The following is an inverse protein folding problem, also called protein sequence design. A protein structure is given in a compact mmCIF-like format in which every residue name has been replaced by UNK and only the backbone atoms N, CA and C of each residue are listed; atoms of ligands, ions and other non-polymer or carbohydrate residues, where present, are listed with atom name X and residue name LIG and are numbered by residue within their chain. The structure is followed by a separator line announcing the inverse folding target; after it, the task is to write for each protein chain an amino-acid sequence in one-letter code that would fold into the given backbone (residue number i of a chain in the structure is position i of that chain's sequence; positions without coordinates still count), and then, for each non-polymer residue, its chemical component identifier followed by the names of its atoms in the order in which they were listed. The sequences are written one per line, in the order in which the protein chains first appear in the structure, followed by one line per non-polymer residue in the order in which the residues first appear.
data_IF_397121127803
#
_entry.id   IF_397121127803
#
_cell.length_a   1.000
_cell.length_b   1.000
_cell.length_c   1.000
_cell.angle_alpha   90.00
_cell.angle_beta   90.00
_cell.angle_gamma   90.00
#
_symmetry.space_group_name_H-M   'P 1'
#
loop_
_entity.id
_entity.type
_entity.pdbx_description
1 polymer ?
#
# COMPACT_ATOMS: atom_id res chain seq x y z
N UNK A 1 20.73 1.89 9.63
CA UNK A 1 19.14 3.58 9.49
C UNK A 1 18.90 2.38 10.14
N UNK A 2 17.91 3.12 12.03
CA UNK A 2 16.98 2.74 12.55
C UNK A 2 15.81 4.03 12.21
N UNK A 3 14.73 3.80 11.72
CA UNK A 3 13.79 4.70 11.83
C UNK A 3 12.96 4.26 13.58
N UNK A 4 13.20 5.88 14.09
CA UNK A 4 12.53 6.13 15.29
C UNK A 4 11.12 6.65 15.16
N UNK A 5 10.96 7.57 14.43
CA UNK A 5 9.28 7.94 14.11
C UNK A 5 8.71 7.55 12.54
N UNK A 6 7.23 7.32 12.09
CA UNK A 6 7.15 7.77 10.91
C UNK A 6 7.24 9.46 9.97
N UNK A 7 7.64 9.77 10.87
CA UNK A 7 7.52 11.26 9.92
C UNK A 7 8.65 11.39 9.03
N UNK A 8 9.73 10.69 8.81
CA UNK A 8 10.54 10.48 7.90
C UNK A 8 9.76 10.00 6.55
N UNK A 9 8.65 9.21 6.79
CA UNK A 9 8.14 9.00 5.58
C UNK A 9 7.53 10.27 4.94
N UNK A 10 6.83 11.23 5.31
CA UNK A 10 6.35 12.68 5.11
C UNK A 10 7.60 13.52 4.90
N UNK A 11 8.38 13.40 5.63
CA UNK A 11 9.75 14.54 5.28
C UNK A 11 10.40 14.40 4.13
N UNK A 12 10.10 12.53 4.04
CA UNK A 12 11.16 12.31 2.20
C UNK A 12 10.03 12.46 1.16
N UNK A 13 9.15 12.01 0.96
CA UNK A 13 7.19 12.64 0.29
C UNK A 13 7.45 14.36 0.05
N UNK A 14 7.52 14.99 0.87
CA UNK A 14 7.77 16.15 0.85
C UNK A 14 8.77 17.13 -0.28
N UNK A 15 10.04 16.14 0.36
CA UNK A 15 11.18 16.74 -0.13
C UNK A 15 11.38 16.20 -1.88
N UNK A 16 10.58 15.14 -1.94
CA UNK A 16 10.79 14.33 -3.38
C UNK A 16 10.21 15.33 -4.52
N UNK A 17 9.54 14.52 -5.26
CA UNK A 17 8.80 14.91 -6.63
C UNK A 17 7.33 14.81 -5.67
N UNK A 18 6.56 15.60 -6.26
CA UNK A 18 5.49 15.21 -6.04
C UNK A 18 4.42 14.21 -7.08
N UNK A 19 4.05 13.20 -6.47
CA UNK A 19 3.38 12.33 -7.21
C UNK A 19 2.45 12.35 -7.41
N UNK A 20 1.67 11.60 -8.71
CA UNK A 20 0.11 11.79 -9.39
C UNK A 20 -0.46 10.80 -8.55
N UNK A 21 -1.48 10.77 -7.78
CA UNK A 21 -2.38 9.99 -6.94
C UNK A 21 -4.00 9.66 -7.60
N UNK A 22 -4.01 8.20 -8.46
CA UNK A 22 -5.06 8.12 -8.99
C UNK A 22 -6.00 7.19 -7.66
N UNK A 23 -7.01 8.16 -7.40
CA UNK A 23 -7.86 7.48 -6.03
C UNK A 23 -9.38 6.96 -6.61
N UNK A 24 -9.53 5.47 -6.68
CA UNK A 24 -10.80 5.04 -6.73
C UNK A 24 -11.87 4.99 -5.94
N UNK A 25 -12.66 5.39 -6.33
CA UNK A 25 -14.08 5.73 -5.58
C UNK A 25 -13.95 6.46 -4.49
N UNK A 26 -13.60 7.75 -4.19
CA UNK A 26 -13.33 8.61 -3.34
C UNK A 26 -14.69 8.75 -2.35
N UNK A 27 -15.34 7.84 -1.85
CA UNK A 27 -16.85 8.23 -1.48
C UNK A 27 -16.76 8.20 0.34
N UNK A 28 -16.21 8.98 0.71
CA UNK A 28 -15.73 8.61 2.14
C UNK A 28 -15.12 9.62 2.90
N UNK A 29 -15.23 10.33 4.18
CA UNK A 29 -14.60 11.55 4.32
C UNK A 29 -12.99 11.67 4.76
N UNK A 30 -12.68 10.65 5.58
CA UNK A 30 -11.77 9.54 5.82
C UNK A 30 -10.74 9.98 4.93
N UNK A 31 -11.46 9.03 3.21
CA UNK A 31 -10.15 9.23 2.22
C UNK A 31 -10.18 10.20 1.38
N UNK A 32 -11.50 11.38 1.57
CA UNK A 32 -11.60 12.41 0.92
C UNK A 32 -10.26 13.64 1.81
N UNK A 33 -10.49 13.65 3.26
CA UNK A 33 -9.34 14.22 4.09
C UNK A 33 -8.09 14.00 4.18
N UNK A 34 -7.96 12.79 3.84
CA UNK A 34 -6.48 12.35 3.90
C UNK A 34 -5.63 12.56 1.82
N UNK A 35 -6.71 12.91 1.37
CA UNK A 35 -6.36 13.28 0.08
C UNK A 35 -6.20 14.51 0.02
N UNK A 36 -6.46 15.86 0.55
CA UNK A 36 -6.79 17.30 0.47
C UNK A 36 -5.43 17.64 1.53
N UNK A 37 -5.33 16.85 2.39
CA UNK A 37 -4.54 17.01 3.72
C UNK A 37 -2.50 16.81 3.07
N UNK A 38 -2.86 15.80 1.88
CA UNK A 38 -1.76 15.22 1.16
C UNK A 38 -1.09 15.73 0.12
N UNK A 39 -2.41 16.60 -0.43
CA UNK A 39 -2.40 17.97 -1.98
C UNK A 39 -2.10 19.05 -1.06
N UNK A 40 -2.56 19.59 0.01
CA UNK A 40 -2.24 21.10 0.62
C UNK A 40 -0.27 20.89 1.34
N UNK A 41 -0.12 19.56 1.95
CA UNK A 41 1.10 19.04 2.09
C UNK A 41 2.19 19.07 1.09
N UNK A 42 2.15 19.21 -0.03
CA UNK A 42 2.67 19.02 -1.38
C UNK A 42 3.01 17.94 -1.97
N UNK A 43 2.63 16.76 -1.57
CA UNK A 43 3.43 15.07 -1.24
C UNK A 43 2.32 14.49 -2.92
N UNK A 44 1.11 14.92 -3.11
CA UNK A 44 0.72 14.18 -4.31
C UNK A 44 -0.03 15.62 -4.93
N UNK A 45 -0.52 14.83 -6.24
CA UNK A 45 -1.61 15.63 -7.01
C UNK A 45 -2.68 14.60 -7.41
N UNK A 46 -4.02 14.81 -6.87
CA UNK A 46 -4.43 13.97 -6.83
C UNK A 46 -5.56 13.69 -8.70
N UNK A 47 -5.93 12.73 -8.37
CA UNK A 47 -7.09 12.31 -9.60
C UNK A 47 -7.99 11.66 -9.19
N UNK A 48 -9.01 12.28 -8.72
CA UNK A 48 -10.32 11.60 -8.77
C UNK A 48 -11.07 10.52 -9.39
N UNK A 49 -11.11 9.44 -9.54
CA UNK A 49 -12.10 8.43 -10.38
C UNK A 49 -13.63 7.95 -9.71
N UNK A 50 -14.35 8.90 -10.02
CA UNK A 50 -15.80 8.15 -9.27
C UNK A 50 -17.42 9.54 -9.27
N UNK A 51 -18.25 8.99 -9.10
CA UNK A 51 -19.44 9.80 -8.75
C UNK A 51 -19.09 11.48 -7.85
N UNK A 52 -19.45 12.25 -9.11
CA UNK A 52 -18.63 13.63 -8.16
C UNK A 52 -19.78 14.18 -8.09
N UNK A 53 -21.45 14.06 -7.61
CA UNK A 53 -22.39 14.41 -6.78
C UNK A 53 -21.97 13.85 -5.12
N UNK A 54 -21.36 13.00 -5.23
CA UNK A 54 -21.24 12.25 -3.81
C UNK A 54 -19.73 12.85 -3.37
N UNK A 55 -18.83 13.07 -4.04
CA UNK A 55 -17.65 13.94 -4.04
C UNK A 55 -17.66 15.40 -3.46
N UNK A 56 -18.60 16.12 -3.79
CA UNK A 56 -19.10 17.59 -3.64
C UNK A 56 -19.76 17.04 -2.57
N UNK A 57 -20.51 16.27 -2.16
CA UNK A 57 -21.25 16.55 -1.42
C UNK A 57 -20.31 16.11 0.23
N UNK A 58 -19.43 15.48 0.12
CA UNK A 58 -18.33 15.06 0.94
C UNK A 58 -17.38 16.63 1.66
N UNK A 59 -16.92 17.06 -0.05
CA UNK A 59 -15.95 18.16 0.02
C UNK A 59 -17.12 19.33 0.38
N UNK A 60 -18.05 19.59 0.53
CA UNK A 60 -18.85 20.40 1.15
C UNK A 60 -18.90 20.43 3.12
N UNK A 61 -19.22 19.03 2.98
CA UNK A 61 -19.77 18.68 4.76
C UNK A 61 -18.06 18.82 5.28
N UNK A 62 -17.33 18.63 4.64
CA UNK A 62 -15.62 18.56 5.52
C UNK A 62 -15.07 20.32 5.35
N UNK A 63 -15.98 20.91 4.39
CA UNK A 63 -14.83 22.26 3.61
C UNK A 63 -13.64 21.96 2.98
N UNK A 64 -13.81 21.10 2.21
CA UNK A 64 -12.72 20.72 1.61
C UNK A 64 -12.90 21.42 0.03
N UNK A 65 -12.10 22.09 -0.73
CA UNK A 65 -11.84 22.59 -1.76
C UNK A 65 -11.27 21.65 -2.72
N UNK A 66 -12.18 21.29 -3.45
CA UNK A 66 -11.55 20.31 -4.51
C UNK A 66 -11.17 20.61 -5.77
N UNK A 67 -11.62 22.49 -5.64
CA UNK A 67 -11.38 22.92 -7.44
C UNK A 67 -9.84 22.40 -8.23
N UNK A 68 -9.26 21.97 -7.42
CA UNK A 68 -7.82 22.00 -8.21
C UNK A 68 -7.57 20.38 -8.15
N UNK A 69 -8.51 19.91 -8.06
CA UNK A 69 -8.22 18.20 -8.06
C UNK A 69 -8.92 17.56 -9.33
N UNK A 70 -7.69 16.98 -10.02
CA UNK A 70 -8.47 16.63 -11.39
C UNK A 70 -9.61 15.10 -11.25
N UNK A 71 -11.00 15.37 -11.78
CA UNK A 71 -12.06 14.81 -11.33
C UNK A 71 -12.72 13.80 -12.74
N UNK A 72 -12.79 12.61 -12.77
CA UNK A 72 -13.08 11.65 -13.65
C UNK A 72 -14.49 11.06 -13.23
N UNK A 73 -15.26 11.30 -13.88
CA UNK A 73 -16.87 11.30 -13.92
C UNK A 73 -16.68 9.39 -13.74
N UNK A 74 -17.26 8.68 -12.81
CA UNK A 74 -17.13 7.53 -13.40
C UNK A 74 -17.98 6.52 -11.94
N UNK A 75 -19.67 6.80 -12.10
CA UNK A 75 -20.54 6.39 -11.09
C UNK A 75 -20.22 4.72 -10.15
N UNK A 76 -19.98 4.17 -11.28
CA UNK A 76 -19.94 2.43 -11.26
C UNK A 76 -18.31 2.59 -10.45
N UNK A 77 -18.21 1.87 -9.29
CA UNK A 77 -17.58 1.83 -7.90
C UNK A 77 -16.09 1.23 -8.64
N UNK A 78 -16.57 0.01 -9.90
CA UNK A 78 -15.80 -0.70 -10.24
C UNK A 78 -15.18 -0.34 -11.41
N UNK A 79 -15.91 0.21 -12.08
CA UNK A 79 -15.11 0.90 -13.43
C UNK A 79 -13.90 2.02 -13.37
N UNK A 80 -14.61 2.94 -12.22
CA UNK A 80 -13.49 3.59 -11.42
C UNK A 80 -12.15 3.00 -11.12
N UNK A 81 -12.08 2.08 -9.97
CA UNK A 81 -11.45 1.29 -9.86
C UNK A 81 -10.45 0.49 -11.26
N UNK A 82 -11.18 0.09 -12.46
CA UNK A 82 -10.83 -0.30 -13.57
C UNK A 82 -10.05 1.01 -14.57
N UNK A 83 -10.49 2.17 -14.24
CA UNK A 83 -10.17 3.76 -14.75
C UNK A 83 -8.78 3.92 -13.84
N UNK A 84 -8.54 4.17 -12.53
CA UNK A 84 -7.73 4.24 -11.39
C UNK A 84 -6.52 3.61 -11.85
N UNK A 85 -6.52 2.33 -12.25
CA UNK A 85 -5.53 1.42 -11.82
C UNK A 85 -4.68 1.30 -13.88
N UNK A 86 -5.67 1.94 -14.78
CA UNK A 86 -5.16 2.16 -15.98
C UNK A 86 -4.95 3.19 -16.39
N UNK A 87 -4.74 4.06 -15.28
CA UNK A 87 -4.24 5.45 -15.52
C UNK A 87 -3.01 5.35 -15.09
N UNK A 88 -2.50 4.68 -13.40
CA UNK A 88 -1.06 4.24 -13.24
C UNK A 88 -0.46 2.88 -14.15
N UNK A 89 -1.24 2.48 -14.76
CA UNK A 89 -0.23 1.66 -15.65
C UNK A 89 0.42 1.96 -17.13
N UNK A 90 -0.39 3.64 -17.35
CA UNK A 90 0.01 4.03 -18.74
C UNK A 90 0.98 5.61 -18.49
N UNK A 91 0.92 5.44 -16.57
CA UNK A 91 1.47 6.13 -16.69
C UNK A 91 1.19 7.85 -16.29
N UNK A 92 -0.28 7.68 -16.65
CA UNK A 92 -0.49 9.53 -16.11
C UNK A 92 -0.72 9.48 -14.38
N UNK A 93 -1.05 8.58 -14.35
CA UNK A 93 -0.49 8.43 -12.43
C UNK A 93 0.23 7.65 -11.93
N UNK A 94 1.23 8.16 -11.01
CA UNK A 94 1.96 7.45 -10.32
C UNK A 94 2.14 6.39 -9.19
N UNK A 95 0.54 6.48 -8.19
CA UNK A 95 -0.07 5.85 -7.13
C UNK A 95 -1.45 5.64 -7.42
N UNK A 96 -1.63 4.30 -6.66
CA UNK A 96 -3.14 3.83 -6.80
C UNK A 96 -3.32 3.87 -5.24
N UNK A 97 -4.49 4.75 -5.14
CA UNK A 97 -4.92 5.03 -4.00
C UNK A 97 -6.79 4.25 -3.68
N UNK A 98 -6.92 3.47 -3.24
CA UNK A 98 -7.78 2.46 -2.80
C UNK A 98 -9.16 3.60 -1.87
N UNK A 99 -10.28 4.03 -2.77
CA UNK A 99 -11.36 4.59 -1.88
C UNK A 99 -12.12 3.54 -1.14
N UNK A 100 -13.57 4.27 -1.32
CA UNK A 100 -14.92 3.47 -0.57
C UNK A 100 -15.15 2.10 -1.95
N UNK A 101 -14.27 1.51 -2.50
CA UNK A 101 -14.17 0.17 -3.21
C UNK A 101 -14.22 -1.16 -2.49
N UNK A 102 -14.83 -2.04 -2.96
CA UNK A 102 -14.32 -3.60 -2.16
C UNK A 102 -13.61 -3.89 -2.21
N UNK A 103 -12.29 -4.22 -1.70
CA UNK A 103 -11.07 -4.85 -2.10
C UNK A 103 -10.96 -5.65 -3.20
N UNK A 104 -11.94 -7.05 -3.23
CA UNK A 104 -11.46 -7.25 -4.06
C UNK A 104 -12.00 -7.38 -5.12
N UNK A 105 -12.89 -6.06 -5.48
CA UNK A 105 -13.33 -5.04 -6.79
C UNK A 105 -12.05 -4.62 -7.17
N UNK A 106 -11.02 -4.21 -6.47
CA UNK A 106 -9.98 -2.99 -6.66
C UNK A 106 -8.70 -4.27 -6.90
N UNK A 107 -8.68 -5.10 -6.34
CA UNK A 107 -8.09 -6.23 -6.43
C UNK A 107 -7.61 -6.84 -8.24
N UNK A 108 -9.18 -7.32 -8.69
CA UNK A 108 -9.41 -7.70 -9.50
C UNK A 108 -8.46 -6.83 -10.79
N UNK A 109 -9.17 -5.52 -10.80
CA UNK A 109 -8.84 -4.64 -11.50
C UNK A 109 -7.08 -4.70 -11.51
N UNK A 110 -6.56 -4.73 -10.13
CA UNK A 110 -5.06 -4.46 -10.13
C UNK A 110 -4.29 -5.81 -10.47
N UNK A 111 -4.89 -7.08 -10.44
CA UNK A 111 -4.70 -8.13 -11.03
C UNK A 111 -4.38 -8.71 -12.56
N UNK A 112 -5.37 -7.55 -13.20
CA UNK A 112 -5.68 -8.13 -14.61
C UNK A 112 -4.43 -7.94 -15.18
N UNK A 113 -3.89 -9.02 -16.04
CA UNK A 113 -2.80 -9.42 -16.81
C UNK A 113 -2.96 -8.23 -18.04
N UNK A 114 -3.63 -7.58 -18.54
CA UNK A 114 -3.84 -7.06 -19.95
C UNK A 114 -3.46 -5.38 -19.33
N UNK A 115 -4.03 -5.29 -18.40
CA UNK A 115 -3.77 -4.08 -17.90
C UNK A 115 -2.24 -3.61 -17.75
N UNK A 116 -1.26 -4.35 -17.37
CA UNK A 116 0.28 -3.99 -17.10
C UNK A 116 1.04 -3.71 -15.40
N UNK A 117 -0.30 -3.36 -14.77
CA UNK A 117 0.33 -3.33 -13.40
C UNK A 117 0.57 -4.69 -12.31
N UNK A 118 0.78 -5.96 -13.03
CA UNK A 118 1.05 -7.20 -12.68
C UNK A 118 2.50 -7.48 -12.89
N UNK A 119 3.98 -7.06 -12.01
CA UNK A 119 4.90 -7.27 -12.27
C UNK A 119 5.13 -9.05 -12.56
N UNK A 120 4.09 -10.08 -11.84
CA UNK A 120 4.54 -11.05 -11.93
C UNK A 120 4.76 -11.84 -10.48
N UNK A 121 5.45 -10.32 -9.56
CA UNK A 121 5.76 -11.06 -8.38
C UNK A 121 4.61 -11.32 -7.54
N UNK A 122 4.91 -12.18 -6.46
CA UNK A 122 3.63 -12.04 -5.47
C UNK A 122 3.22 -10.49 -4.70
N UNK A 123 1.88 -9.91 -4.46
CA UNK A 123 1.50 -9.36 -4.26
C UNK A 123 1.40 -9.47 -2.60
N UNK A 124 2.12 -8.59 -1.60
CA UNK A 124 1.69 -8.93 -0.18
C UNK A 124 1.79 -7.07 0.71
N UNK A 125 1.01 -7.46 1.85
CA UNK A 125 1.07 -6.20 2.67
C UNK A 125 1.97 -5.77 3.24
N UNK A 126 2.68 -4.41 4.26
CA UNK A 126 3.94 -4.27 4.56
C UNK A 126 3.20 -3.12 5.68
N UNK A 127 3.33 -3.37 6.62
CA UNK A 127 2.74 -2.34 8.07
C UNK A 127 3.91 -2.23 8.21
N UNK A 128 4.24 -0.81 9.02
CA UNK A 128 5.17 0.42 9.75
C UNK A 128 4.75 0.62 10.46
N UNK A 129 5.11 0.22 12.36
CA UNK A 129 4.38 0.21 13.31
C UNK A 129 5.51 0.76 14.22
N UNK A 130 5.11 2.76 14.47
CA UNK A 130 5.93 3.12 15.84
C UNK A 130 5.28 2.98 16.94
N UNK A 131 6.38 2.29 17.73
CA UNK A 131 6.11 1.96 19.24
C UNK A 131 6.74 2.94 19.91
N UNK A 132 6.24 3.98 20.30
CA UNK A 132 6.94 4.75 21.05
C UNK A 132 7.57 4.31 22.04
N UNK A 133 6.91 3.45 22.67
CA UNK A 133 7.78 2.49 24.19
C UNK A 133 9.33 1.88 24.26
N UNK A 134 9.39 1.35 22.81
CA UNK A 134 10.66 0.90 22.34
C UNK A 134 11.65 1.97 21.35
N UNK A 135 11.08 3.08 21.12
CA UNK A 135 11.71 4.44 20.16
C UNK A 135 12.29 3.28 18.71
N UNK A 136 11.71 2.87 18.38
CA UNK A 136 11.66 2.65 16.64
C UNK A 136 10.72 1.63 15.74
N UNK A 137 10.92 1.85 14.47
CA UNK A 137 9.79 1.43 13.47
C UNK A 137 10.05 0.02 13.20
N UNK A 138 8.62 -0.98 13.42
CA UNK A 138 9.05 -2.45 13.47
C UNK A 138 8.06 -2.59 11.76
N UNK A 139 8.43 -3.45 11.26
CA UNK A 139 7.96 -3.97 10.21
C UNK A 139 7.27 -4.96 10.38
N UNK A 140 5.92 -5.62 9.98
CA UNK A 140 5.18 -6.66 9.69
C UNK A 140 4.60 -6.97 8.36
N UNK A 141 4.29 -8.20 8.24
CA UNK A 141 4.03 -9.00 6.56
C UNK A 141 3.85 -10.41 6.96
N UNK A 142 2.89 -10.86 6.03
CA UNK A 142 2.12 -10.14 5.17
C UNK A 142 0.69 -9.96 6.41
N UNK A 143 0.05 -8.35 6.27
CA UNK A 143 -1.18 -7.95 6.37
C UNK A 143 -2.89 -8.92 6.68
N UNK A 144 -2.81 -10.06 5.95
CA UNK A 144 -3.80 -10.94 5.02
C UNK A 144 -4.04 -10.72 3.93
N UNK A 145 -3.03 -10.27 3.24
CA UNK A 145 -3.38 -10.60 1.73
C UNK A 145 -2.86 -11.85 1.04
N UNK A 146 -2.26 -12.40 1.45
CA UNK A 146 -1.90 -13.95 1.63
C UNK A 146 -2.34 -14.57 2.70
N UNK A 147 -3.64 -15.13 2.84
CA UNK A 147 -4.64 -15.99 4.04
C UNK A 147 -3.78 -17.17 4.37
N UNK A 148 -2.94 -17.64 3.42
CA UNK A 148 -2.54 -19.16 4.05
C UNK A 148 -1.16 -19.34 3.01
N UNK A 149 0.01 -18.39 3.04
CA UNK A 149 1.19 -18.66 2.51
C UNK A 149 1.55 -19.75 2.80
N UNK A 150 2.21 -20.49 1.48
CA UNK A 150 2.93 -21.62 1.67
C UNK A 150 4.63 -20.73 1.55
N UNK A 151 5.68 -22.28 1.73
CA UNK A 151 6.94 -21.75 1.58
C UNK A 151 7.16 -20.40 0.43
N UNK A 152 7.16 -20.39 -0.78
CA UNK A 152 7.13 -20.28 -1.82
C UNK A 152 6.84 -18.31 -1.93
N UNK A 153 5.21 -18.39 -1.57
CA UNK A 153 4.43 -17.50 -0.86
C UNK A 153 5.01 -16.66 0.39
N UNK A 154 5.65 -17.18 1.06
CA UNK A 154 6.70 -16.32 2.31
C UNK A 154 7.78 -16.24 1.79
N UNK A 155 8.38 -16.42 0.85
CA UNK A 155 9.53 -16.72 -0.03
C UNK A 155 9.12 -14.82 -0.46
N UNK A 156 8.27 -14.74 -0.99
CA UNK A 156 7.85 -13.88 -2.23
C UNK A 156 7.63 -12.50 -1.13
N UNK A 157 6.46 -12.42 0.03
CA UNK A 157 6.28 -11.78 0.83
C UNK A 157 7.42 -10.85 1.83
N UNK A 158 9.05 -11.89 1.69
CA UNK A 158 10.30 -11.44 2.33
C UNK A 158 11.11 -10.59 1.78
N UNK A 159 10.88 -10.93 -0.04
CA UNK A 159 11.40 -10.02 -0.66
C UNK A 159 10.64 -9.07 -0.84
N UNK A 160 9.67 -8.73 -1.33
CA UNK A 160 8.47 -7.46 -1.29
C UNK A 160 8.92 -6.61 0.10
N UNK A 161 9.23 -7.10 1.34
CA UNK A 161 9.55 -5.85 2.61
C UNK A 161 10.90 -5.84 2.56
N UNK A 162 11.93 -6.71 2.15
CA UNK A 162 13.09 -6.16 2.19
C UNK A 162 13.22 -5.56 0.75
N UNK A 163 12.81 -5.16 -0.20
CA UNK A 163 12.85 -4.58 -0.89
C UNK A 163 12.22 -2.98 -0.39
N UNK A 164 10.98 -3.43 -0.01
CA UNK A 164 10.83 -1.71 0.74
C UNK A 164 11.75 -1.07 1.54
N UNK A 165 11.77 -2.13 2.39
CA UNK A 165 13.18 -1.57 3.26
C UNK A 165 14.58 -1.07 2.65
N UNK A 166 15.01 -1.31 1.58
CA UNK A 166 16.44 -0.89 0.66
C UNK A 166 15.43 0.12 -0.01
N UNK A 167 14.84 0.39 -0.56
CA UNK A 167 13.84 1.40 -1.09
C UNK A 167 13.77 3.01 0.21
N UNK A 168 13.77 2.55 1.49
CA UNK A 168 13.73 3.11 2.63
C UNK A 168 14.99 3.59 3.25
N UNK A 169 16.21 3.08 2.49
CA UNK A 169 17.33 3.05 2.81
C UNK A 169 18.19 2.12 4.09
N UNK A 170 17.38 0.95 4.15
CA UNK A 170 18.00 0.48 4.98
C UNK A 170 19.02 -1.00 4.18
N UNK A 171 20.02 -1.20 4.18
CA UNK A 171 20.65 -1.47 3.16
C UNK A 171 20.50 -3.45 3.74
N UNK A 172 20.74 -3.64 5.02
CA UNK A 172 20.52 -4.86 5.37
C UNK A 172 19.41 -5.00 6.54
N UNK A 173 18.07 -5.50 5.56
CA UNK A 173 17.25 -5.41 7.10
C UNK A 173 17.23 -6.53 7.76
N UNK A 174 16.62 -6.61 9.00
CA UNK A 174 16.80 -7.46 9.63
C UNK A 174 15.40 -8.47 9.80
N UNK A 175 15.53 -9.67 9.52
CA UNK A 175 13.76 -10.63 9.27
C UNK A 175 13.52 -11.63 9.96
N UNK A 176 12.40 -11.24 10.80
CA UNK A 176 12.59 -12.32 12.23
C UNK A 176 11.23 -13.33 11.32
N UNK A 177 11.28 -14.45 11.28
CA UNK A 177 10.29 -15.13 11.03
C UNK A 177 9.48 -15.54 12.16
N UNK A 178 8.16 -15.25 12.33
CA UNK A 178 7.14 -15.55 13.69
C UNK A 178 7.00 -16.80 14.34
N UNK A 179 7.29 -17.43 15.00
CA UNK A 179 6.22 -18.54 15.56
C UNK A 179 6.72 -18.59 16.76
N UNK A 180 5.02 -19.85 17.46
CA UNK A 180 5.58 -20.12 18.99
C UNK A 180 6.57 -20.10 20.12
N UNK A 181 7.15 -20.65 19.06
CA UNK A 181 8.63 -21.13 19.65
C UNK A 181 9.68 -21.20 18.43
N UNK A 182 10.82 -21.05 19.46
CA UNK A 182 11.85 -21.24 18.45
C UNK A 182 12.45 -22.23 18.03
N UNK A 183 12.34 -23.40 18.03
CA UNK A 183 12.87 -24.37 17.94
C UNK A 183 12.18 -25.03 16.80
N UNK A 184 12.69 -25.98 15.83
CA UNK A 184 12.33 -26.60 14.86
C UNK A 184 10.62 -27.38 15.14
N UNK A 185 9.71 -27.97 15.10
CA UNK A 185 8.65 -28.49 15.39
C UNK A 185 8.00 -29.14 14.33
N UNK A 186 8.13 -30.14 14.03
CA UNK A 186 7.33 -31.19 13.38
C UNK A 186 5.84 -30.83 13.53
N UNK A 187 5.68 -30.89 14.33
CA UNK A 187 3.61 -30.34 15.09
C UNK A 187 3.14 -29.07 14.47
N UNK A 188 4.75 -27.82 14.20
CA UNK A 188 4.45 -26.87 14.29
C UNK A 188 4.73 -25.98 12.72
N UNK A 189 4.31 -26.33 11.50
CA UNK A 189 4.38 -26.71 10.10
C UNK A 189 5.56 -25.19 9.66
N UNK A 190 4.74 -24.15 10.71
CA UNK A 190 5.83 -22.47 10.15
C UNK A 190 7.29 -22.56 10.82
N UNK A 191 7.80 -23.32 11.76
CA UNK A 191 8.62 -23.56 12.41
C UNK A 191 9.49 -24.20 11.19
N UNK A 192 9.51 -25.21 10.63
CA UNK A 192 9.98 -25.91 9.59
C UNK A 192 10.04 -24.91 8.42
N UNK A 193 8.92 -24.23 7.61
CA UNK A 193 9.07 -22.94 6.78
C UNK A 193 10.07 -21.83 7.08
N UNK A 194 9.98 -21.87 8.36
CA UNK A 194 11.15 -21.05 9.44
C UNK A 194 12.61 -21.14 8.88
N UNK A 195 12.89 -22.73 9.14
CA UNK A 195 14.18 -23.33 8.80
C UNK A 195 14.12 -22.91 7.88
N UNK A 196 13.50 -23.62 6.79
CA UNK A 196 14.04 -23.82 5.04
C UNK A 196 14.36 -21.90 4.75
N UNK A 197 13.22 -21.20 4.72
CA UNK A 197 13.49 -19.94 4.51
C UNK A 197 15.15 -19.28 5.30
N UNK A 198 15.26 -19.38 6.51
CA UNK A 198 16.72 -19.32 6.93
C UNK A 198 17.97 -20.16 6.02
N UNK A 199 17.91 -21.10 5.65
CA UNK A 199 18.18 -21.89 5.38
C UNK A 199 18.63 -21.49 3.46
N UNK A 200 17.91 -20.86 3.03
CA UNK A 200 17.50 -20.27 1.61
C UNK A 200 18.29 -18.80 1.50
N UNK A 201 18.44 -18.82 2.74
CA UNK A 201 19.08 -16.84 2.84
C UNK A 201 20.85 -16.85 3.16
N UNK A 202 21.49 -17.97 3.26
CA UNK A 202 22.96 -18.42 3.72
C UNK A 202 23.16 -18.74 2.33
#
# INVERSE_FOLDING_TARGET
MSFETLDFLLERSQSGKTMVLAVAAPHGEDILGAVAEAEERGVISPILYGDRGKVAKIASELSIDVSSFKMVEEPDEGRAAELAVKAVSSGEADLLMKGNVKTATLLKAVLNKEWGLRSGSLLSHVFLFQIPKVGKVFCMTDGGMSMYPDLAAKQGIIENAVECYHKLGVQCPRVALLAAVEVVNQDMPCTIDAAVLTQMNR
#
